data_IF_247978634538
#
_entry.id   IF_247978634538
#
_cell.length_a   1.000
_cell.length_b   1.000
_cell.length_c   1.000
_cell.angle_alpha   90.00
_cell.angle_beta   90.00
_cell.angle_gamma   90.00
#
_symmetry.space_group_name_H-M   'P 1'
#
loop_
_entity.id
_entity.type
_entity.pdbx_description
1 polymer ?
#
# COMPACT_ATOMS: atom_id res chain seq x y z
N UNK A 1 3.72 10.76 42.96
CA UNK A 1 3.53 10.56 42.58
C UNK A 1 3.64 10.41 41.23
N UNK A 2 3.70 10.31 40.69
CA UNK A 2 3.57 9.91 40.17
C UNK A 2 3.40 9.89 38.99
N UNK A 3 3.58 9.33 38.82
CA UNK A 3 4.18 8.56 37.47
C UNK A 3 3.65 8.97 36.59
N UNK A 4 3.80 9.08 36.37
CA UNK A 4 3.49 8.92 35.29
C UNK A 4 3.96 8.97 34.45
N UNK A 5 3.75 8.98 34.17
CA UNK A 5 4.36 8.82 33.57
C UNK A 5 5.31 8.23 32.40
N UNK A 6 5.06 7.64 32.86
CA UNK A 6 5.44 6.93 31.90
C UNK A 6 5.28 6.44 30.66
N UNK A 7 4.66 6.82 30.33
CA UNK A 7 3.98 6.84 29.60
C UNK A 7 5.06 5.91 28.73
N UNK A 8 4.41 5.26 28.41
CA UNK A 8 5.42 4.75 27.33
C UNK A 8 5.78 5.32 26.71
N UNK A 9 6.91 5.28 26.38
CA UNK A 9 7.40 5.25 25.09
C UNK A 9 7.67 4.43 24.70
N UNK A 10 6.39 4.52 23.33
CA UNK A 10 6.70 2.82 22.66
C UNK A 10 7.77 2.94 21.71
N UNK A 11 8.61 1.68 21.78
CA UNK A 11 9.69 1.72 20.58
C UNK A 11 9.15 1.57 19.24
N UNK A 12 10.16 2.17 18.29
CA UNK A 12 10.39 2.66 17.32
C UNK A 12 10.02 1.54 16.54
N UNK A 13 10.60 -0.15 16.73
CA UNK A 13 9.70 -0.59 16.21
C UNK A 13 8.15 -1.12 16.23
N UNK A 14 7.42 -0.62 17.45
CA UNK A 14 6.08 -0.71 17.54
C UNK A 14 5.32 0.43 17.06
N UNK A 15 5.82 1.40 16.89
CA UNK A 15 5.47 2.71 15.79
C UNK A 15 5.11 2.39 14.71
N UNK A 16 6.52 1.95 13.81
CA UNK A 16 6.09 1.29 12.53
C UNK A 16 5.37 0.58 12.26
N UNK A 17 5.32 -0.76 13.11
CA UNK A 17 4.48 -1.96 13.39
C UNK A 17 3.12 -1.68 13.12
N UNK A 18 2.92 -0.40 14.06
CA UNK A 18 0.94 0.48 14.43
C UNK A 18 0.83 1.37 13.15
N UNK A 19 1.88 1.68 12.44
CA UNK A 19 1.48 2.82 11.24
C UNK A 19 1.64 1.58 10.12
N UNK A 20 2.62 0.85 9.76
CA UNK A 20 1.40 -0.09 8.78
C UNK A 20 0.62 -0.71 8.93
N UNK A 21 0.08 -1.44 9.84
CA UNK A 21 -0.92 -1.85 10.28
C UNK A 21 -2.14 -0.97 9.98
N UNK A 22 -2.40 0.21 10.60
CA UNK A 22 -3.11 1.52 10.01
C UNK A 22 -3.57 1.65 9.10
N UNK A 23 -2.01 1.57 8.42
CA UNK A 23 -2.49 1.70 6.50
C UNK A 23 -3.07 0.81 5.52
N UNK A 24 -2.57 -0.41 6.43
CA UNK A 24 -3.08 -2.00 5.73
C UNK A 24 -4.84 -2.01 6.17
N UNK A 25 -5.43 -1.45 7.30
CA UNK A 25 -6.75 -1.51 7.46
C UNK A 25 -7.24 -0.98 6.88
N UNK A 26 -6.84 0.46 6.55
CA UNK A 26 -7.29 1.12 5.77
C UNK A 26 -7.61 1.00 4.23
N UNK A 27 -6.54 0.23 3.87
CA UNK A 27 -6.81 -0.35 2.30
C UNK A 27 -7.95 -1.61 2.68
N UNK A 28 -7.90 -1.98 3.37
CA UNK A 28 -8.60 -3.68 3.62
C UNK A 28 -10.03 -2.97 3.60
N UNK A 29 -10.44 -2.08 4.48
CA UNK A 29 -11.74 -1.14 4.48
C UNK A 29 -11.64 -0.45 3.31
N UNK A 30 -11.36 -0.71 2.22
CA UNK A 30 -11.84 0.12 1.16
C UNK A 30 -11.76 1.39 1.56
N UNK A 31 -10.74 2.33 2.26
CA UNK A 31 -11.29 3.51 2.71
C UNK A 31 -10.64 4.64 1.57
N UNK A 32 -11.54 5.35 1.54
CA UNK A 32 -11.60 6.83 0.17
C UNK A 32 -9.89 7.01 0.09
N UNK A 33 -9.75 7.75 -0.79
CA UNK A 33 -8.26 8.26 -1.04
C UNK A 33 -7.39 9.57 -0.49
N UNK A 34 -8.88 10.21 0.40
CA UNK A 34 -8.18 11.24 1.52
C UNK A 34 -7.65 10.08 2.79
N UNK A 35 -8.51 9.57 3.18
CA UNK A 35 -8.18 8.86 4.52
C UNK A 35 -6.32 7.91 3.90
N UNK A 36 -6.40 7.09 2.31
CA UNK A 36 -5.34 7.01 2.50
C UNK A 36 -3.90 7.63 2.37
N UNK A 37 -4.74 8.75 2.09
CA UNK A 37 -3.13 9.86 1.86
C UNK A 37 -3.42 10.45 3.21
N UNK A 38 -3.78 10.21 4.20
CA UNK A 38 -3.33 10.34 5.48
C UNK A 38 -1.73 10.15 6.38
N UNK A 39 -2.15 8.84 5.38
CA UNK A 39 -0.73 8.18 6.03
C UNK A 39 0.51 8.51 5.80
N UNK A 40 0.97 9.80 4.47
CA UNK A 40 1.74 10.11 3.99
C UNK A 40 1.99 11.57 4.46
N UNK A 41 3.30 12.01 3.85
CA UNK A 41 3.79 12.65 4.57
C UNK A 41 3.40 14.36 3.73
N UNK A 42 3.05 15.74 4.24
CA UNK A 42 2.63 16.98 4.38
C UNK A 42 3.72 17.92 3.41
N UNK A 43 4.98 17.19 4.46
CA UNK A 43 5.88 18.29 4.98
C UNK A 43 7.29 17.70 3.47
N UNK A 44 7.36 16.53 3.50
CA UNK A 44 8.45 15.89 2.94
C UNK A 44 8.14 15.02 1.92
N UNK A 45 8.72 15.09 0.90
CA UNK A 45 8.21 13.68 -0.35
C UNK A 45 8.03 13.05 0.00
N UNK A 46 6.97 12.57 -0.86
CA UNK A 46 6.76 11.34 -1.27
C UNK A 46 6.39 10.31 -1.94
N UNK A 47 6.32 9.36 -2.09
CA UNK A 47 6.21 8.19 -3.89
C UNK A 47 5.54 7.43 -3.66
N UNK A 48 4.88 6.56 -4.93
CA UNK A 48 4.13 5.11 -4.62
C UNK A 48 5.08 4.76 -6.03
N UNK A 49 5.16 3.38 -5.85
CA UNK A 49 5.44 2.87 -7.04
C UNK A 49 5.05 1.09 -6.74
N UNK A 50 4.62 0.46 -7.86
CA UNK A 50 3.75 -0.48 -8.47
C UNK A 50 4.92 -0.87 -9.40
N UNK A 51 5.73 -2.40 -8.98
CA UNK A 51 6.79 -2.83 -9.81
C UNK A 51 6.21 -3.40 -11.03
N UNK A 52 6.71 -3.61 -12.41
CA UNK A 52 5.58 -4.52 -13.67
C UNK A 52 6.37 -3.77 -14.94
N UNK A 53 5.98 -4.20 -15.52
CA UNK A 53 6.34 -3.62 -17.05
C UNK A 53 5.12 -2.44 -17.26
N UNK A 54 5.57 -1.42 -17.79
CA UNK A 54 3.91 -0.02 -17.80
C UNK A 54 3.58 -0.38 -18.95
N UNK A 55 3.89 -1.96 -19.69
CA UNK A 55 2.84 -1.51 -21.02
C UNK A 55 1.56 -2.29 -20.51
N UNK A 56 1.68 -3.16 -18.82
CA UNK A 56 0.93 -4.43 -18.65
C UNK A 56 -0.27 -3.66 -18.17
N UNK A 57 -0.10 -2.48 -17.51
CA UNK A 57 -0.90 -1.70 -16.62
C UNK A 57 -1.03 -0.38 -16.56
N UNK A 58 -1.96 0.71 -17.05
CA UNK A 58 -1.73 2.37 -16.48
C UNK A 58 -0.99 2.45 -15.48
N UNK A 59 -1.03 1.36 -14.15
CA UNK A 59 -0.37 1.77 -12.94
C UNK A 59 1.12 1.51 -12.43
N UNK A 60 0.99 0.43 -13.49
CA UNK A 60 2.53 -0.02 -13.57
C UNK A 60 4.05 1.05 -13.94
N UNK A 61 4.87 0.43 -13.10
CA UNK A 61 6.28 0.67 -13.72
C UNK A 61 6.79 2.30 -13.99
N UNK A 62 6.04 2.64 -13.11
CA UNK A 62 6.73 4.27 -13.01
C UNK A 62 6.16 5.07 -11.80
N UNK A 63 7.07 6.33 -11.38
CA UNK A 63 7.34 6.54 -9.72
C UNK A 63 5.98 7.66 -10.28
N UNK A 64 4.92 7.85 -9.17
CA UNK A 64 4.19 8.34 -8.31
C UNK A 64 4.82 9.00 -7.29
N UNK A 65 5.29 10.63 -7.84
CA UNK A 65 6.01 11.77 -6.97
C UNK A 65 4.69 12.29 -6.36
N UNK A 66 5.07 13.14 -5.18
CA UNK A 66 4.01 14.08 -4.04
C UNK A 66 2.99 13.30 -3.66
N UNK A 67 2.33 13.99 -2.82
CA UNK A 67 1.11 14.04 -2.33
C UNK A 67 0.31 13.39 -3.88
N UNK A 68 0.13 14.69 -4.37
CA UNK A 68 -0.63 14.67 -5.94
C UNK A 68 -0.16 13.56 -6.63
N UNK A 69 0.92 12.79 -6.84
CA UNK A 69 0.98 11.73 -7.41
C UNK A 69 0.84 10.51 -6.80
N UNK A 70 0.84 10.79 -5.75
CA UNK A 70 0.55 9.52 -5.08
C UNK A 70 -0.81 8.96 -4.80
N UNK A 71 -2.07 10.39 -4.74
CA UNK A 71 -2.93 10.41 -5.17
C UNK A 71 -3.50 9.76 -6.21
N UNK A 72 -2.80 9.78 -7.48
CA UNK A 72 -3.26 9.90 -8.65
C UNK A 72 -3.08 8.14 -8.83
N UNK A 73 -1.80 8.06 -8.25
CA UNK A 73 -1.90 6.21 -8.26
C UNK A 73 -3.06 5.58 -7.72
N UNK A 74 -3.39 5.92 -6.09
CA UNK A 74 -4.70 5.62 -5.54
C UNK A 74 -5.65 5.76 -6.96
N UNK A 75 -5.96 7.09 -7.44
CA UNK A 75 -6.99 6.99 -8.12
C UNK A 75 -7.26 6.07 -9.47
N UNK A 76 -5.94 5.91 -9.62
CA UNK A 76 -5.99 4.74 -10.64
C UNK A 76 -6.54 3.54 -10.87
N UNK A 77 -5.96 3.31 -9.63
CA UNK A 77 -6.10 1.63 -9.08
C UNK A 77 -7.60 1.65 -8.86
N UNK A 78 -8.38 2.73 -8.29
CA UNK A 78 -10.08 2.26 -7.93
C UNK A 78 -10.58 2.91 -9.33
N UNK A 79 -10.03 3.16 -10.60
CA UNK A 79 -10.46 3.14 -12.03
C UNK A 79 -10.44 1.99 -11.90
N UNK A 80 -9.27 0.93 -11.96
CA UNK A 80 -9.48 -0.22 -13.13
C UNK A 80 -9.09 -1.39 -12.55
N UNK A 81 -8.90 -1.41 -10.90
CA UNK A 81 -9.72 -2.47 -9.54
C UNK A 81 -10.82 -2.49 -8.76
N UNK A 82 -11.15 -3.37 -8.50
CA UNK A 82 -12.09 -3.63 -7.55
C UNK A 82 -11.49 -5.01 -6.44
N UNK A 83 -11.90 -5.12 -5.50
CA UNK A 83 -11.44 -6.19 -4.39
C UNK A 83 -12.05 -6.48 -3.49
N UNK A 84 -12.03 -7.75 -3.26
CA UNK A 84 -12.67 -8.31 -1.61
C UNK A 84 -11.83 -9.06 -0.81
N UNK A 85 -11.98 -9.36 0.16
CA UNK A 85 -11.18 -10.49 1.15
C UNK A 85 -9.90 -9.70 1.28
N UNK A 86 -9.74 -8.48 1.15
CA UNK A 86 -8.08 -8.26 1.42
C UNK A 86 -7.59 -8.28 3.30
N UNK A 87 -6.87 -9.05 3.31
CA UNK A 87 -6.15 -8.53 4.32
C UNK A 87 -4.54 -9.00 4.08
N UNK A 88 -3.86 -8.74 5.61
CA UNK A 88 -3.08 -8.59 5.95
C UNK A 88 -1.71 -9.47 6.63
N UNK A 89 -0.68 -9.83 6.53
CA UNK A 89 -0.15 -10.57 7.47
C UNK A 89 1.22 -10.68 7.40
N UNK A 90 2.15 -11.39 8.49
CA UNK A 90 3.85 -11.96 7.83
C UNK A 90 4.46 -9.98 8.18
N UNK A 91 4.30 -9.49 8.74
CA UNK A 91 4.90 -7.81 8.69
C UNK A 91 6.31 -7.90 9.47
N UNK A 92 7.11 -7.50 8.85
CA UNK A 92 8.58 -7.74 9.19
C UNK A 92 9.36 -6.04 9.28
N UNK A 93 9.20 -5.86 10.33
CA UNK A 93 9.93 -4.14 10.69
C UNK A 93 11.82 -4.60 10.95
N UNK A 94 11.90 -3.78 10.09
CA UNK A 94 13.29 -3.22 10.00
C UNK A 94 13.54 -1.97 10.81
N UNK A 95 13.82 -1.54 11.79
CA UNK A 95 13.83 -0.33 12.60
C UNK A 95 15.01 0.57 12.58
N UNK A 96 15.91 -0.05 12.23
CA UNK A 96 16.72 1.13 11.82
C UNK A 96 17.13 1.35 10.36
N UNK A 97 16.47 0.92 9.51
CA UNK A 97 16.34 1.46 8.05
C UNK A 97 14.91 1.74 8.34
N UNK A 98 14.27 2.40 9.07
CA UNK A 98 12.12 2.40 9.40
C UNK A 98 11.70 1.78 7.96
N UNK A 99 11.77 0.32 7.33
CA UNK A 99 11.04 -0.18 6.60
C UNK A 99 10.05 -0.84 7.62
N UNK A 100 9.03 -1.39 6.87
CA UNK A 100 8.09 -2.13 7.24
C UNK A 100 7.54 -2.89 5.95
N UNK A 101 7.43 -4.80 5.67
CA UNK A 101 7.27 -5.17 4.60
C UNK A 101 6.02 -5.98 5.13
N UNK A 102 5.16 -6.42 4.29
CA UNK A 102 4.27 -6.70 4.60
C UNK A 102 3.31 -7.96 3.46
N UNK A 103 2.94 -8.75 3.78
CA UNK A 103 2.34 -9.78 2.82
C UNK A 103 0.86 -9.38 2.83
N UNK A 104 0.23 -9.70 1.75
CA UNK A 104 -1.15 -8.92 1.57
C UNK A 104 -1.62 -10.27 0.49
N UNK A 105 -3.08 -10.40 0.81
CA UNK A 105 -3.82 -11.16 -0.22
C UNK A 105 -5.08 -10.30 -0.18
N UNK A 106 -5.63 -10.69 -1.29
CA UNK A 106 -7.15 -10.03 -2.09
C UNK A 106 -7.49 -11.17 -3.40
N UNK A 107 -8.82 -11.16 -3.33
CA UNK A 107 -9.43 -11.29 -4.96
C UNK A 107 -9.77 -9.93 -4.89
N UNK A 108 -8.94 -9.76 -6.69
CA UNK A 108 -9.17 -8.38 -7.21
C UNK A 108 -9.88 -8.71 -8.52
N UNK A 109 -10.49 -7.70 -9.20
CA UNK A 109 -11.52 -7.32 -10.22
C UNK A 109 -11.33 -6.70 -10.93
N UNK A 110 -10.86 -6.69 -12.17
CA UNK A 110 -10.37 -5.93 -13.57
C UNK A 110 -12.11 -5.39 -13.82
N UNK A 111 -11.86 -4.07 -13.87
CA UNK A 111 -13.55 -3.47 -13.59
C UNK A 111 -14.14 -3.63 -15.27
N UNK A 112 -13.58 -3.07 -16.04
CA UNK A 112 -13.91 -3.06 -17.75
C UNK A 112 -14.06 -4.37 -18.04
N UNK A 113 -13.30 -5.75 -17.60
CA UNK A 113 -13.66 -6.95 -17.80
C UNK A 113 -14.81 -7.86 -16.90
N UNK A 114 -14.69 -7.50 -15.92
CA UNK A 114 -15.53 -8.10 -15.17
C UNK A 114 -14.42 -9.60 -14.43
N UNK A 115 -13.17 -9.55 -14.86
CA UNK A 115 -12.69 -10.67 -14.87
C UNK A 115 -11.51 -10.57 -13.08
N UNK A 116 -11.91 -11.89 -12.23
CA UNK A 116 -11.48 -12.00 -10.94
C UNK A 116 -10.36 -12.96 -10.88
N UNK A 117 -9.15 -12.47 -10.05
CA UNK A 117 -8.41 -13.10 -9.77
C UNK A 117 -8.15 -13.37 -8.34
N UNK A 118 -7.47 -14.52 -8.08
CA UNK A 118 -6.78 -14.31 -6.28
C UNK A 118 -5.37 -13.86 -6.32
N UNK A 119 -4.63 -13.35 -5.45
CA UNK A 119 -3.39 -12.98 -5.63
C UNK A 119 -2.48 -12.66 -3.99
N UNK A 120 -1.58 -13.25 -4.00
CA UNK A 120 -0.75 -12.78 -3.02
C UNK A 120 0.39 -11.56 -3.70
N UNK A 121 0.34 -10.27 -2.57
CA UNK A 121 1.28 -9.31 -3.19
C UNK A 121 1.85 -9.05 -1.50
N UNK A 122 3.33 -7.67 -2.07
CA UNK A 122 3.31 -7.53 -0.93
C UNK A 122 3.95 -6.09 -1.13
N UNK A 123 3.98 -5.54 0.04
CA UNK A 123 4.74 -3.94 0.26
C UNK A 123 6.24 -3.90 0.60
N UNK A 124 6.22 -2.99 0.25
CA UNK A 124 7.46 -2.46 1.09
C UNK A 124 7.40 -0.79 1.57
N UNK A 125 7.03 -0.35 2.80
CA UNK A 125 6.86 0.44 3.14
C UNK A 125 8.21 1.41 3.86
N UNK A 126 8.54 2.54 3.18
CA UNK A 126 9.54 3.32 4.44
C UNK A 126 8.72 4.41 4.81
N UNK A 127 9.07 4.96 6.09
CA UNK A 127 8.42 5.72 7.28
C UNK A 127 9.36 6.55 7.66
N UNK A 128 9.10 8.07 7.41
CA UNK A 128 9.86 9.24 8.20
C UNK A 128 9.65 9.49 9.77
N UNK A 129 10.30 9.93 10.54
CA UNK A 129 10.21 10.50 11.50
C UNK A 129 9.07 10.28 12.49
N UNK A 130 7.90 10.86 12.15
CA UNK A 130 6.64 10.67 12.22
C UNK A 130 5.53 9.28 12.02
N UNK A 131 6.40 8.32 11.21
CA UNK A 131 5.77 7.24 10.97
C UNK A 131 4.57 7.50 9.70
N UNK A 132 4.90 8.09 8.76
CA UNK A 132 4.27 8.82 7.99
C UNK A 132 5.22 7.94 6.59
N UNK A 133 4.55 7.28 5.67
CA UNK A 133 5.34 7.04 4.13
C UNK A 133 5.51 7.89 3.34
N UNK A 134 7.28 7.47 3.57
CA UNK A 134 7.67 7.99 2.26
C UNK A 134 7.84 7.62 1.10
N UNK A 135 7.77 6.37 1.03
CA UNK A 135 7.98 5.28 -0.28
C UNK A 135 6.74 3.90 -0.31
N UNK A 136 6.23 4.22 -0.99
CA UNK A 136 5.34 3.39 -0.85
C UNK A 136 5.69 1.89 -2.08
N UNK A 137 5.71 0.76 -1.94
CA UNK A 137 6.10 -0.05 -3.14
C UNK A 137 5.83 -1.16 -3.11
N UNK A 138 4.92 -1.43 -4.07
CA UNK A 138 4.04 -2.94 -4.22
C UNK A 138 4.47 -3.85 -5.53
N UNK A 139 4.43 -5.32 -4.88
CA UNK A 139 4.96 -6.09 -6.07
C UNK A 139 4.07 -6.90 -5.82
N UNK A 140 3.05 -7.04 -6.84
CA UNK A 140 1.98 -8.12 -7.44
C UNK A 140 1.77 -9.28 -8.52
N UNK A 141 1.11 -9.75 -8.25
CA UNK A 141 0.49 -10.17 -9.82
C UNK A 141 0.38 -9.93 -11.27
N UNK A 142 1.28 -9.06 -11.68
CA UNK A 142 1.18 -8.19 -12.79
C UNK A 142 0.54 -9.15 -14.26
N UNK A 143 1.22 -10.51 -14.18
CA UNK A 143 0.48 -10.97 -15.62
C UNK A 143 -0.87 -11.04 -15.31
N UNK A 144 -1.17 -11.53 -13.52
CA UNK A 144 -3.03 -12.24 -13.81
C UNK A 144 -3.80 -10.85 -13.90
N UNK A 145 -3.17 -9.35 -13.77
CA UNK A 145 -3.81 -7.76 -13.83
C UNK A 145 -3.68 -7.66 -15.64
N UNK A 146 -2.92 -8.17 -16.22
CA UNK A 146 -2.93 -8.22 -17.51
C UNK A 146 -3.50 -8.88 -18.18
N UNK A 147 -3.70 -10.09 -17.88
CA UNK A 147 -4.51 -10.98 -18.65
C UNK A 147 -5.97 -10.94 -18.31
N UNK A 148 -6.19 -10.42 -17.11
CA UNK A 148 -7.63 -9.81 -16.89
C UNK A 148 -7.98 -8.87 -17.70
N UNK A 149 -7.15 -7.69 -17.85
CA UNK A 149 -7.62 -6.46 -18.69
C UNK A 149 -7.81 -6.80 -20.07
N UNK A 150 -7.34 -8.04 -20.56
CA UNK A 150 -7.67 -8.52 -22.06
C UNK A 150 -8.91 -8.94 -21.64
N UNK A 151 -9.19 -9.72 -21.09
CA UNK A 151 -10.77 -10.94 -21.56
C UNK A 151 -9.84 -12.08 -21.20
N UNK A 152 -8.71 -12.40 -21.00
CA UNK A 152 -7.80 -13.63 -21.22
C UNK A 152 -7.15 -14.29 -19.67
N UNK A 153 -7.56 -14.54 -18.81
CA UNK A 153 -7.75 -14.83 -17.29
C UNK A 153 -7.86 -16.14 -17.74
N UNK A 154 -9.12 -17.23 -17.99
CA UNK A 154 -9.30 -18.01 -18.18
C UNK A 154 -8.81 -19.04 -19.10
#
# INVERSE_FOLDING_TARGET
>A
MLLHGKSAMTSTRTRLFNAAKALCADFAAQSDVDTLLSHFPTTHQCTAFEHGLPVLAPFLGRSFVGRSGVQEYFELIGKYLTFTNMNFSEYVVDEETRKVSVKGKAEFTWVSTGESWKETFAYVLDFDDEEKVTDYQVWADTGAAFLASRGELS
#
